data_IF_934869037571
#
_entry.id   IF_934869037571
#
_cell.length_a   1.000
_cell.length_b   1.000
_cell.length_c   1.000
_cell.angle_alpha   90.00
_cell.angle_beta   90.00
_cell.angle_gamma   90.00
#
_symmetry.space_group_name_H-M   'P 1'
#
loop_
_entity.id
_entity.type
_entity.pdbx_description
1 polymer ?
#
# COMPACT_ATOMS: atom_id res chain seq x y z
N UNK A 1 14.25 -6.88 41.61
CA UNK A 1 15.77 -6.75 41.88
C UNK A 1 16.42 -7.88 41.27
N UNK A 2 17.27 -7.67 40.57
CA UNK A 2 18.01 -6.95 39.36
C UNK A 2 18.48 -7.27 38.47
N UNK A 3 18.86 -6.64 37.45
CA UNK A 3 19.57 -4.92 37.51
C UNK A 3 18.78 -4.49 35.97
N UNK A 4 18.77 -3.15 35.96
CA UNK A 4 18.92 -2.58 34.58
C UNK A 4 20.14 -2.28 33.74
N UNK A 5 19.92 -2.53 32.26
CA UNK A 5 20.93 -2.13 31.30
C UNK A 5 20.84 -0.68 31.21
N UNK A 6 21.72 0.41 31.60
CA UNK A 6 21.47 1.66 31.46
C UNK A 6 22.58 1.56 30.12
N UNK A 7 21.58 1.96 28.97
CA UNK A 7 22.40 2.74 27.79
C UNK A 7 22.98 4.02 28.11
N UNK A 8 24.16 4.64 28.49
CA UNK A 8 24.84 5.77 28.22
C UNK A 8 25.74 6.07 27.25
N UNK A 9 25.02 7.27 26.25
CA UNK A 9 25.63 7.64 24.89
C UNK A 9 27.24 8.19 25.28
N UNK A 10 28.59 7.31 24.99
CA UNK A 10 29.50 7.82 25.12
C UNK A 10 29.87 8.89 24.01
N UNK A 11 30.56 9.94 24.26
CA UNK A 11 30.98 10.65 23.50
C UNK A 11 32.26 10.58 23.32
N UNK A 12 32.88 9.94 22.04
CA UNK A 12 34.01 10.49 21.25
C UNK A 12 33.73 9.54 20.02
N UNK A 13 33.43 9.94 18.67
CA UNK A 13 34.18 9.23 17.68
C UNK A 13 34.16 10.99 16.69
N UNK A 14 35.06 11.39 17.53
CA UNK A 14 36.08 12.19 16.34
C UNK A 14 37.39 11.42 15.42
N UNK A 15 37.44 11.10 14.53
CA UNK A 15 38.22 10.71 13.33
C UNK A 15 37.96 9.09 13.19
N UNK A 16 36.89 9.29 12.38
CA UNK A 16 37.20 7.99 11.22
C UNK A 16 37.13 8.78 10.26
N UNK A 17 37.95 8.25 8.67
CA UNK A 17 37.52 8.37 7.79
C UNK A 17 36.57 8.48 6.68
N UNK A 18 35.80 8.95 5.96
CA UNK A 18 34.83 8.85 4.82
C UNK A 18 34.64 7.57 4.28
N UNK A 19 34.97 6.16 5.25
CA UNK A 19 35.01 4.84 4.85
C UNK A 19 33.15 4.24 5.47
N UNK A 20 33.04 3.83 4.19
CA UNK A 20 31.76 2.97 4.42
C UNK A 20 31.06 2.31 5.80
N UNK A 21 30.20 2.80 6.07
CA UNK A 21 29.86 2.24 7.43
C UNK A 21 29.01 0.99 7.56
N UNK A 22 29.57 0.38 8.66
CA UNK A 22 28.82 -1.14 8.18
C UNK A 22 27.42 -1.47 8.00
N UNK A 23 27.15 -2.91 7.09
CA UNK A 23 25.36 -2.56 6.99
C UNK A 23 24.71 -2.91 8.01
N UNK A 24 25.10 -3.18 9.22
CA UNK A 24 24.60 -3.26 10.53
C UNK A 24 24.02 -2.07 11.10
N UNK A 25 25.52 -0.87 10.84
CA UNK A 25 24.94 0.17 11.62
C UNK A 25 23.99 1.10 10.26
N UNK A 26 23.94 0.50 8.81
CA UNK A 26 22.89 2.00 8.42
C UNK A 26 22.05 1.41 8.20
N UNK A 27 21.71 -0.05 9.06
CA UNK A 27 20.16 -0.35 8.99
C UNK A 27 19.91 0.20 10.20
N UNK A 28 20.74 0.06 11.30
CA UNK A 28 20.23 0.72 12.45
C UNK A 28 19.70 1.96 12.49
N UNK A 29 20.51 2.90 11.98
CA UNK A 29 20.52 4.37 11.46
C UNK A 29 18.92 4.41 11.08
N UNK A 30 18.30 3.33 9.92
CA UNK A 30 17.41 3.72 8.96
C UNK A 30 16.07 3.06 10.37
N UNK A 31 16.29 1.95 11.00
CA UNK A 31 15.54 1.75 11.69
C UNK A 31 15.28 2.88 13.18
N UNK A 32 16.47 3.22 13.51
CA UNK A 32 16.86 4.41 14.44
C UNK A 32 15.66 5.50 14.23
N UNK A 33 15.51 6.09 12.75
CA UNK A 33 14.37 7.11 11.98
C UNK A 33 13.55 7.02 12.69
N UNK A 34 12.55 8.22 13.45
CA UNK A 34 11.00 8.39 13.41
C UNK A 34 10.37 7.72 12.49
N UNK A 35 9.50 6.99 13.13
CA UNK A 35 8.39 6.01 12.50
C UNK A 35 6.85 6.50 12.64
N UNK A 36 6.37 6.92 12.31
CA UNK A 36 5.23 7.39 12.24
C UNK A 36 3.76 5.94 12.30
N UNK A 37 4.37 4.59 11.24
CA UNK A 37 3.94 4.01 11.22
C UNK A 37 3.80 3.05 12.67
N UNK A 38 4.87 3.09 13.41
CA UNK A 38 5.14 2.52 14.86
C UNK A 38 4.38 3.81 15.99
N UNK A 39 4.85 4.83 15.70
CA UNK A 39 4.51 5.74 17.47
C UNK A 39 4.44 7.32 16.34
N UNK A 40 2.68 7.65 17.14
CA UNK A 40 1.85 8.60 16.37
C UNK A 40 2.56 9.90 17.58
N UNK A 41 3.47 10.98 17.63
CA UNK A 41 4.07 11.79 18.44
C UNK A 41 2.33 12.53 19.02
N UNK A 42 1.77 12.50 20.17
CA UNK A 42 0.98 13.06 20.89
C UNK A 42 1.00 14.64 20.75
N UNK A 43 0.24 15.11 20.01
CA UNK A 43 0.22 16.89 21.02
C UNK A 43 1.11 17.83 19.80
N UNK A 44 1.57 17.27 18.65
CA UNK A 44 2.51 17.78 17.85
C UNK A 44 1.78 18.36 16.73
N UNK A 45 1.84 19.76 16.16
CA UNK A 45 0.55 20.24 15.18
C UNK A 45 1.56 19.02 14.13
N UNK A 46 0.39 18.83 13.28
CA UNK A 46 0.14 17.26 12.33
C UNK A 46 0.78 18.38 10.63
N UNK A 47 0.85 19.38 10.69
CA UNK A 47 1.91 20.19 9.29
C UNK A 47 3.49 20.10 10.16
N UNK A 48 4.43 20.08 11.08
CA UNK A 48 5.07 19.79 11.41
C UNK A 48 6.23 18.51 11.46
N UNK A 49 4.91 17.33 11.72
CA UNK A 49 5.17 15.95 11.27
C UNK A 49 4.89 15.48 10.44
N UNK A 50 3.57 15.68 9.39
CA UNK A 50 3.82 15.32 8.07
C UNK A 50 3.94 16.47 7.11
N UNK A 51 5.08 16.26 5.67
CA UNK A 51 5.19 17.32 5.01
C UNK A 51 5.81 16.92 3.76
N UNK A 52 5.60 17.23 2.49
CA UNK A 52 6.02 16.77 1.20
C UNK A 52 7.49 17.06 0.83
N UNK A 53 8.07 18.24 1.77
CA UNK A 53 9.17 19.12 0.79
C UNK A 53 10.64 18.29 1.69
N UNK A 54 10.19 17.27 2.37
CA UNK A 54 11.39 16.60 2.99
C UNK A 54 11.52 15.46 1.74
N UNK A 55 10.74 14.82 1.76
CA UNK A 55 10.66 13.79 0.94
C UNK A 55 10.91 14.40 -0.93
N UNK A 56 10.61 15.56 -1.56
CA UNK A 56 10.64 15.88 -2.57
C UNK A 56 12.24 16.57 -2.75
N UNK A 57 12.53 17.06 -1.13
CA UNK A 57 13.87 17.61 -1.39
C UNK A 57 15.28 16.22 -1.97
N UNK A 58 14.96 15.29 -0.39
CA UNK A 58 15.50 13.83 -0.61
C UNK A 58 15.82 13.48 -2.34
N UNK A 59 14.74 13.66 -3.08
CA UNK A 59 14.52 13.15 -4.21
C UNK A 59 15.11 13.84 -5.36
N UNK A 60 15.40 15.36 -5.39
CA UNK A 60 15.96 16.25 -6.03
C UNK A 60 17.08 15.96 -5.92
N UNK A 61 17.88 16.04 -4.35
CA UNK A 61 19.45 15.34 -4.20
C UNK A 61 20.10 14.28 -5.07
N UNK A 62 18.93 13.13 -4.85
CA UNK A 62 19.03 11.88 -5.64
C UNK A 62 18.73 12.05 -7.36
N UNK A 63 18.72 13.17 -7.83
CA UNK A 63 18.82 13.54 -9.48
C UNK A 63 17.27 12.89 -9.85
N UNK A 64 16.27 12.97 -8.97
CA UNK A 64 15.00 12.95 -9.61
C UNK A 64 14.39 12.09 -9.85
N UNK A 65 15.04 10.26 -9.18
CA UNK A 65 14.73 8.97 -9.85
C UNK A 65 13.00 8.81 -10.08
N UNK A 66 12.46 9.18 -9.73
CA UNK A 66 10.80 9.26 -9.39
C UNK A 66 10.02 9.70 -10.38
N UNK A 67 10.80 10.03 -11.68
CA UNK A 67 10.29 11.02 -12.94
C UNK A 67 10.43 10.13 -14.38
N UNK A 68 11.36 8.83 -14.19
CA UNK A 68 11.32 8.34 -15.39
C UNK A 68 10.35 6.65 -15.64
N UNK A 69 9.36 6.89 -15.23
CA UNK A 69 8.48 5.89 -14.96
C UNK A 69 7.15 6.23 -15.08
N UNK A 70 5.90 6.07 -15.68
CA UNK A 70 4.61 6.04 -14.79
C UNK A 70 4.61 5.36 -13.75
N UNK A 71 3.39 5.36 -12.92
CA UNK A 71 2.94 5.53 -11.79
C UNK A 71 1.61 5.74 -11.34
N UNK A 72 1.17 3.97 -11.22
CA UNK A 72 -0.14 4.02 -10.38
C UNK A 72 0.08 4.42 -8.67
N UNK A 73 -0.71 5.36 -8.58
CA UNK A 73 -0.78 5.72 -6.81
C UNK A 73 -2.42 5.35 -6.38
N UNK A 74 -1.89 4.19 -5.24
CA UNK A 74 -3.05 3.71 -4.52
C UNK A 74 -3.30 4.49 -2.70
N UNK A 75 -4.55 4.75 -2.40
CA UNK A 75 -4.64 5.22 -1.18
C UNK A 75 -6.51 4.42 -0.88
N UNK A 76 -6.49 4.74 0.34
CA UNK A 76 -7.58 3.86 1.21
C UNK A 76 -7.20 3.44 2.40
N UNK A 77 -8.54 3.16 3.13
CA UNK A 77 -8.29 2.78 4.40
C UNK A 77 -8.12 1.26 4.23
N UNK A 78 -8.77 0.58 3.52
CA UNK A 78 -8.74 -1.32 3.31
C UNK A 78 -8.59 -1.51 2.01
N UNK A 79 -7.64 -2.65 1.46
CA UNK A 79 -7.96 -2.86 0.16
C UNK A 79 -6.53 -2.21 -0.60
N UNK A 80 -5.46 -1.06 -0.31
CA UNK A 80 -4.85 -0.70 -1.00
C UNK A 80 -3.51 -1.56 -1.41
N UNK A 81 -2.78 -2.86 -0.47
CA UNK A 81 -2.10 -3.31 -0.97
C UNK A 81 -2.50 -4.81 -1.70
N UNK A 82 -3.71 -4.83 -1.42
CA UNK A 82 -4.81 -6.06 -2.58
C UNK A 82 -4.75 -5.49 -4.30
N UNK A 83 -5.11 -4.16 -4.07
CA UNK A 83 -5.62 -3.59 -5.16
C UNK A 83 -3.99 -3.37 -5.73
N UNK A 84 -3.04 -2.70 -5.30
CA UNK A 84 -1.76 -2.50 -5.68
C UNK A 84 -0.98 -3.82 -6.20
N UNK A 85 -0.97 -5.03 -5.41
CA UNK A 85 -0.45 -6.57 -6.02
C UNK A 85 -1.04 -6.98 -7.18
N UNK A 86 -2.50 -6.71 -7.23
CA UNK A 86 -3.36 -7.07 -8.44
C UNK A 86 -3.17 -6.36 -9.48
N UNK A 87 -2.82 -5.34 -8.81
CA UNK A 87 -2.59 -4.22 -10.50
C UNK A 87 -0.71 -4.72 -11.12
N UNK A 88 -0.07 -4.79 -9.94
CA UNK A 88 1.11 -5.05 -10.29
C UNK A 88 1.12 -6.68 -10.87
N UNK A 89 0.84 -7.56 -10.61
CA UNK A 89 0.34 -9.13 -11.08
C UNK A 89 0.00 -9.42 -12.72
N UNK A 90 -1.23 -8.19 -13.06
CA UNK A 90 -1.53 -8.16 -14.04
C UNK A 90 -0.37 -7.52 -14.98
N UNK A 91 -0.14 -6.19 -14.89
CA UNK A 91 1.60 -5.77 -15.71
C UNK A 91 1.89 -6.85 -16.03
N UNK A 92 2.82 -7.35 -14.55
CA UNK A 92 3.65 -8.41 -15.28
C UNK A 92 3.24 -9.87 -15.81
N UNK A 93 1.91 -10.25 -15.84
CA UNK A 93 1.27 -11.21 -17.02
C UNK A 93 1.03 -10.32 -18.15
N UNK A 94 1.25 -9.25 -18.48
CA UNK A 94 1.35 -8.36 -19.90
C UNK A 94 2.72 -8.82 -20.34
N UNK A 95 3.41 -8.92 -19.57
CA UNK A 95 5.06 -8.51 -19.53
C UNK A 95 5.59 -7.59 -19.26
N UNK A 96 5.16 -6.78 -19.05
CA UNK A 96 6.09 -5.21 -18.16
C UNK A 96 6.32 -5.57 -17.32
N UNK A 97 7.91 -5.20 -17.17
CA UNK A 97 8.70 -4.74 -15.92
C UNK A 97 8.05 -3.72 -14.63
N UNK A 98 7.21 -4.81 -13.73
CA UNK A 98 6.64 -3.60 -13.00
C UNK A 98 7.75 -3.55 -11.38
N UNK A 99 7.61 -2.28 -10.36
CA UNK A 99 7.93 -1.86 -9.76
C UNK A 99 6.80 -1.58 -8.42
N UNK A 100 6.95 -2.12 -7.10
CA UNK A 100 5.83 -1.84 -6.63
C UNK A 100 6.53 -1.70 -4.86
N UNK A 101 5.55 -0.82 -4.30
CA UNK A 101 6.17 -0.34 -3.14
C UNK A 101 4.82 -0.28 -2.16
N UNK A 102 5.18 -1.47 -1.38
CA UNK A 102 3.60 -1.47 -0.14
C UNK A 102 4.27 -1.37 0.95
N UNK A 103 3.14 -0.98 1.86
CA UNK A 103 3.47 -0.86 2.62
C UNK A 103 2.48 -1.51 4.06
N UNK A 104 2.56 -2.10 5.31
CA UNK A 104 3.38 -2.33 5.88
C UNK A 104 4.00 -3.52 5.60
N UNK A 105 5.57 -4.46 5.98
CA UNK A 105 5.96 -5.75 5.57
C UNK A 105 5.28 -6.30 6.61
N UNK A 106 5.32 -7.81 6.10
CA UNK A 106 5.07 -8.85 7.24
C UNK A 106 6.38 -9.17 8.10
N UNK A 107 7.68 -9.53 7.15
CA UNK A 107 9.04 -10.44 7.61
C UNK A 107 9.62 -9.18 7.90
N UNK A 108 10.22 -9.11 6.54
CA UNK A 108 11.51 -8.12 5.98
C UNK A 108 11.04 -6.76 5.22
N UNK A 109 12.06 -5.57 5.66
CA UNK A 109 11.32 -4.51 5.19
C UNK A 109 11.78 -4.21 3.55
N UNK A 110 12.70 -5.56 3.48
CA UNK A 110 12.80 -5.68 1.58
C UNK A 110 11.17 -5.88 1.05
N UNK A 111 10.55 -6.67 1.46
CA UNK A 111 9.18 -6.63 1.02
C UNK A 111 8.65 -5.59 0.36
N UNK A 112 8.80 -4.27 1.19
CA UNK A 112 8.36 -2.88 0.76
C UNK A 112 8.64 -2.86 -0.38
N UNK A 113 9.90 -2.82 -1.12
CA UNK A 113 10.62 -2.93 -2.57
C UNK A 113 10.60 -3.75 -3.34
N UNK A 114 9.11 -4.10 -4.03
CA UNK A 114 9.78 -5.37 -4.76
C UNK A 114 9.45 -4.96 -6.27
N UNK A 115 10.49 -5.75 -7.00
CA UNK A 115 10.55 -5.67 -8.78
C UNK A 115 10.07 -7.09 -8.96
N UNK A 116 8.96 -7.19 -9.93
CA UNK A 116 8.84 -8.43 -10.57
C UNK A 116 8.09 -9.54 -9.56
N UNK A 117 7.64 -8.76 -8.71
CA UNK A 117 7.05 -9.68 -7.71
C UNK A 117 7.98 -9.88 -6.39
N UNK A 118 9.09 -10.01 -6.74
CA UNK A 118 9.78 -10.28 -5.70
C UNK A 118 10.12 -9.28 -4.65
N UNK A 119 10.38 -9.10 -3.49
CA UNK A 119 11.36 -7.94 -2.50
C UNK A 119 12.84 -8.02 -3.15
N UNK A 120 12.84 -7.04 -2.76
CA UNK A 120 14.38 -6.50 -2.77
C UNK A 120 15.65 -7.07 -2.76
N UNK A 121 16.67 -7.53 -3.08
CA UNK A 121 17.21 -8.37 -2.43
C UNK A 121 18.51 -7.54 -1.65
N UNK A 122 18.66 -8.18 -0.37
CA UNK A 122 19.07 -7.72 0.82
C UNK A 122 20.41 -7.03 0.25
N UNK A 123 21.40 -6.90 -0.45
CA UNK A 123 22.53 -6.24 -1.42
C UNK A 123 22.04 -5.06 -2.12
N UNK A 124 21.21 -5.18 -3.05
CA UNK A 124 20.71 -4.43 -3.00
C UNK A 124 19.99 -3.33 -2.46
N UNK A 125 19.21 -3.67 -1.38
CA UNK A 125 18.62 -2.71 -0.10
C UNK A 125 19.62 -2.19 0.42
N UNK A 126 20.72 -2.58 0.72
CA UNK A 126 22.03 -1.71 1.38
C UNK A 126 23.18 -1.14 0.09
N UNK A 127 22.91 -0.84 -0.72
CA UNK A 127 23.46 -0.50 -1.79
C UNK A 127 22.38 1.06 -2.27
N UNK A 128 21.48 0.75 -1.99
CA UNK A 128 20.61 1.89 -2.25
C UNK A 128 20.51 2.62 -0.81
N UNK A 129 20.75 1.74 0.21
CA UNK A 129 20.44 2.72 1.47
C UNK A 129 22.23 3.59 1.82
N UNK A 130 23.23 2.60 1.40
CA UNK A 130 24.29 3.24 1.58
C UNK A 130 24.85 4.78 0.45
N UNK A 131 23.85 4.97 -0.31
CA UNK A 131 23.87 6.05 -1.42
C UNK A 131 23.23 7.24 -0.75
N UNK A 132 21.59 6.72 -0.39
CA UNK A 132 20.99 7.81 0.67
C UNK A 132 21.80 8.09 1.87
N UNK A 133 22.33 7.28 2.38
CA UNK A 133 22.80 7.76 3.98
C UNK A 133 23.26 8.97 4.23
N UNK A 134 24.55 9.25 3.37
CA UNK A 134 25.36 10.62 3.08
C UNK A 134 24.49 11.59 3.07
N UNK A 135 23.35 11.80 2.29
CA UNK A 135 22.43 13.14 1.85
C UNK A 135 21.83 12.97 3.03
N UNK A 136 20.64 11.78 3.42
CA UNK A 136 20.10 12.32 4.67
C UNK A 136 20.65 12.68 5.84
N UNK A 137 22.20 12.66 5.84
CA UNK A 137 22.94 13.35 6.91
C UNK A 137 23.19 14.65 6.61
N UNK A 138 23.43 14.95 5.64
CA UNK A 138 23.51 16.63 5.27
C UNK A 138 22.11 17.29 5.24
N UNK A 139 21.01 16.48 5.29
CA UNK A 139 19.62 17.29 5.31
C UNK A 139 19.16 17.07 6.83
N UNK A 140 19.84 16.16 7.76
CA UNK A 140 19.75 16.56 9.02
C UNK A 140 20.10 17.89 9.59
N UNK A 141 21.19 17.89 9.39
CA UNK A 141 22.25 19.31 9.19
C UNK A 141 21.62 20.69 8.90
N UNK A 142 21.00 20.19 7.86
CA UNK A 142 20.34 21.73 7.03
C UNK A 142 18.71 22.03 7.82
N UNK A 143 18.08 20.79 7.94
CA UNK A 143 16.90 20.66 9.08
C UNK A 143 16.75 21.13 10.24
N UNK A 144 17.70 21.28 10.81
CA UNK A 144 18.41 20.92 12.24
C UNK A 144 18.11 22.27 12.68
N UNK A 145 19.36 22.86 11.80
CA UNK A 145 19.88 24.45 11.48
C UNK A 145 18.15 25.58 11.28
N UNK A 146 17.27 24.88 10.49
CA UNK A 146 15.99 25.45 10.78
C UNK A 146 14.79 25.25 11.75
N UNK A 147 15.22 24.54 13.01
CA UNK A 147 14.75 23.92 14.16
C UNK A 147 13.61 22.69 13.63
N UNK A 148 13.87 21.82 12.77
CA UNK A 148 12.85 20.89 12.41
C UNK A 148 13.92 19.84 12.35
N UNK A 149 13.09 18.26 12.17
CA UNK A 149 13.81 17.26 11.80
C UNK A 149 13.79 16.56 10.27
N UNK A 150 15.54 16.31 10.21
CA UNK A 150 15.28 15.38 9.05
C UNK A 150 14.35 14.37 8.26
N UNK A 151 14.73 13.38 7.32
CA UNK A 151 14.03 12.92 6.87
C UNK A 151 13.46 11.64 7.51
N UNK A 152 12.24 11.08 7.49
CA UNK A 152 11.57 10.02 8.53
C UNK A 152 12.07 8.48 8.04
N UNK A 153 11.45 7.31 8.83
CA UNK A 153 11.64 6.00 8.21
C UNK A 153 10.93 5.83 6.81
N UNK A 154 9.88 6.30 6.66
CA UNK A 154 8.92 6.21 5.64
C UNK A 154 9.22 6.82 3.92
N UNK A 155 9.81 8.32 4.45
CA UNK A 155 10.06 9.09 3.90
C UNK A 155 11.19 8.54 2.99
N UNK A 156 12.84 8.42 3.77
CA UNK A 156 13.53 7.85 3.62
C UNK A 156 13.65 6.24 2.28
N UNK A 157 12.21 5.19 2.88
CA UNK A 157 11.94 3.95 2.49
C UNK A 157 11.39 4.34 0.82
N UNK A 158 10.37 5.52 0.58
CA UNK A 158 9.90 6.04 -0.02
C UNK A 158 10.93 6.51 -1.61
N UNK A 159 11.94 7.04 -1.16
CA UNK A 159 13.15 7.09 -1.95
C UNK A 159 13.84 6.41 -2.32
N UNK A 160 14.15 5.44 -1.37
CA UNK A 160 14.74 4.19 -1.50
C UNK A 160 14.14 3.20 -2.81
N UNK A 161 12.68 3.38 -2.61
CA UNK A 161 11.74 2.54 -3.67
C UNK A 161 11.96 3.49 -4.92
N UNK A 162 12.00 4.60 -5.00
CA UNK A 162 12.26 4.96 -6.28
C UNK A 162 13.11 5.07 -7.02
N UNK A 163 14.53 5.30 -6.32
CA UNK A 163 16.08 4.98 -6.62
C UNK A 163 16.02 3.37 -7.30
N UNK A 164 15.50 2.58 -6.40
CA UNK A 164 15.50 0.85 -6.53
C UNK A 164 15.07 0.95 -8.33
N UNK A 165 13.65 1.30 -7.82
CA UNK A 165 12.90 1.29 -9.48
C UNK A 165 13.44 1.65 -10.74
N UNK A 166 14.10 2.61 -10.75
CA UNK A 166 14.76 3.79 -11.84
C UNK A 166 16.04 2.88 -12.21
N UNK A 167 16.77 2.23 -11.23
CA UNK A 167 18.09 0.95 -11.06
C UNK A 167 17.47 0.09 -12.23
N UNK A 168 16.35 -0.37 -11.79
CA UNK A 168 15.71 -1.69 -12.83
C UNK A 168 15.23 -1.73 -13.67
N UNK A 169 15.20 -0.28 -14.41
CA UNK A 169 14.73 0.32 -15.24
C UNK A 169 13.37 -0.59 -15.56
N UNK A 170 12.00 -0.35 -14.25
CA UNK A 170 10.80 -0.34 -14.44
C UNK A 170 10.40 -0.06 -15.70
N UNK A 171 9.36 -0.25 -16.09
CA UNK A 171 8.10 0.49 -17.24
C UNK A 171 7.20 0.96 -16.52
N UNK A 172 6.87 0.34 -15.33
CA UNK A 172 5.87 1.26 -14.12
C UNK A 172 6.51 0.95 -12.58
N UNK A 173 5.80 1.62 -11.93
CA UNK A 173 5.70 1.51 -10.62
C UNK A 173 4.20 1.69 -9.92
N UNK A 174 4.08 0.72 -8.82
CA UNK A 174 2.71 0.62 -8.28
C UNK A 174 3.14 1.41 -6.87
N UNK A 175 2.82 2.30 -6.52
CA UNK A 175 2.41 3.04 -5.26
C UNK A 175 1.20 2.65 -4.08
N UNK A 176 1.98 2.26 -3.08
CA UNK A 176 1.01 2.03 -2.29
C UNK A 176 1.25 3.44 -0.94
N UNK A 177 0.16 4.38 -0.59
CA UNK A 177 0.63 5.47 0.22
C UNK A 177 0.25 4.65 1.46
N UNK A 178 1.03 4.97 2.21
CA UNK A 178 1.73 4.48 3.74
C UNK A 178 0.66 5.33 4.52
N UNK A 179 0.33 6.35 4.46
CA UNK A 179 -1.18 6.78 5.52
C UNK A 179 -1.36 8.19 5.36
N UNK A 180 -2.76 8.18 5.12
CA UNK A 180 -3.94 9.21 4.72
C UNK A 180 -3.44 9.41 3.34
N UNK A 181 -2.66 10.60 2.38
CA UNK A 181 -2.53 10.62 0.82
C UNK A 181 -1.88 11.92 1.31
N UNK A 182 -2.55 13.25 0.95
CA UNK A 182 -2.37 14.17 0.61
C UNK A 182 -1.25 14.63 1.02
N UNK A 183 -0.49 14.20 2.25
CA UNK A 183 0.91 14.49 2.86
C UNK A 183 1.93 13.19 2.68
N UNK A 184 1.56 12.26 2.84
CA UNK A 184 1.87 11.13 2.28
C UNK A 184 3.23 11.47 1.75
N UNK A 185 4.25 10.69 1.88
CA UNK A 185 5.82 10.27 1.09
C UNK A 185 5.30 10.39 -0.44
N UNK A 186 4.90 8.87 -0.86
CA UNK A 186 4.54 9.13 -1.96
C UNK A 186 4.18 10.15 -2.62
N UNK A 187 3.09 10.82 -1.94
CA UNK A 187 2.30 11.74 -2.71
C UNK A 187 3.36 12.87 -3.68
N UNK A 188 4.48 12.82 -3.83
CA UNK A 188 5.58 13.65 -4.32
C UNK A 188 5.67 13.57 -5.59
N UNK A 189 4.85 11.96 -5.96
CA UNK A 189 5.44 11.40 -7.13
C UNK A 189 3.84 12.09 -8.14
N UNK A 190 3.98 12.01 -9.53
CA UNK A 190 2.88 12.34 -10.74
C UNK A 190 2.31 11.62 -11.23
N UNK A 191 1.39 10.47 -10.37
CA UNK A 191 0.70 9.43 -10.95
C UNK A 191 0.00 9.25 -12.65
N UNK A 192 -0.02 9.03 -13.10
CA UNK A 192 -0.75 8.12 -14.44
C UNK A 192 -1.91 8.15 -14.35
N UNK A 193 -2.12 7.40 -12.96
CA UNK A 193 -3.84 6.86 -12.49
C UNK A 193 -3.57 6.96 -11.04
N UNK A 194 -4.86 7.57 -9.96
CA UNK A 194 -4.62 7.74 -9.10
C UNK A 194 -6.20 6.40 -8.62
N UNK A 195 -6.05 5.80 -7.83
CA UNK A 195 -6.66 4.99 -6.81
C UNK A 195 -7.42 4.88 -5.73
N UNK A 196 -8.60 5.12 -5.14
CA UNK A 196 -8.77 5.49 -3.58
C UNK A 196 -10.28 3.85 -3.34
N UNK A 197 -9.24 3.51 -2.96
CA UNK A 197 -9.77 1.71 -2.43
C UNK A 197 -11.36 1.97 -1.95
N UNK A 198 -10.96 2.35 -0.45
CA UNK A 198 -12.35 2.57 0.18
C UNK A 198 -11.87 3.54 1.33
N UNK A 199 -13.18 4.16 2.12
CA UNK A 199 -12.92 5.40 2.73
C UNK A 199 -13.76 4.35 4.56
N UNK A 200 -13.06 4.26 5.23
CA UNK A 200 -13.73 3.85 6.64
C UNK A 200 -13.11 4.88 7.85
N UNK A 201 -13.25 4.79 8.79
CA UNK A 201 -12.70 5.02 10.31
C UNK A 201 -11.22 4.29 10.29
N UNK A 202 -10.09 4.78 10.60
CA UNK A 202 -8.98 4.43 11.08
C UNK A 202 -8.06 5.51 10.92
N UNK A 203 -7.00 5.62 12.05
CA UNK A 203 -6.07 6.75 12.38
C UNK A 203 -6.99 8.38 12.20
N UNK A 204 -7.61 7.68 13.49
CA UNK A 204 -8.76 9.36 13.50
C UNK A 204 -7.95 10.42 13.83
N UNK A 205 -7.35 9.60 15.23
CA UNK A 205 -6.19 11.37 15.73
C UNK A 205 -5.48 11.89 14.82
N UNK A 206 -4.95 11.26 13.76
CA UNK A 206 -4.42 11.30 12.62
C UNK A 206 -5.46 11.90 11.73
N UNK A 207 -5.99 11.31 10.58
CA UNK A 207 -6.11 11.91 9.78
C UNK A 207 -7.91 12.99 9.75
N UNK A 208 -8.25 12.48 10.80
CA UNK A 208 -9.52 13.55 11.01
C UNK A 208 -10.67 12.48 12.14
N UNK A 209 -11.63 12.82 12.50
CA UNK A 209 -12.68 12.37 13.56
C UNK A 209 -14.16 11.93 12.27
N UNK A 210 -13.64 12.70 11.02
CA UNK A 210 -15.03 12.22 10.08
C UNK A 210 -14.78 11.57 9.05
N UNK A 211 -15.51 10.75 8.00
CA UNK A 211 -15.63 10.45 6.67
C UNK A 211 -15.01 11.34 6.09
N UNK A 212 -16.06 12.20 6.21
CA UNK A 212 -15.32 13.24 5.09
C UNK A 212 -13.96 14.23 5.07
N UNK A 213 -13.37 14.20 6.72
CA UNK A 213 -11.85 14.40 6.78
C UNK A 213 -11.43 13.63 6.27
N UNK A 214 -11.28 12.22 6.61
CA UNK A 214 -10.57 11.45 6.20
C UNK A 214 -10.29 10.86 5.01
N UNK A 215 -11.57 11.13 3.78
CA UNK A 215 -11.88 11.46 2.38
C UNK A 215 -11.04 12.34 1.67
N UNK A 216 -11.36 13.43 2.46
CA UNK A 216 -10.61 14.69 1.86
C UNK A 216 -8.85 14.36 2.00
N UNK A 217 -8.37 14.13 2.96
CA UNK A 217 -7.20 13.50 3.07
C UNK A 217 -6.35 12.67 2.04
N UNK A 218 -7.30 11.61 1.85
CA UNK A 218 -7.11 10.73 0.34
C UNK A 218 -7.76 11.36 -0.58
N UNK A 219 -8.05 11.84 -1.04
CA UNK A 219 -8.02 12.70 -2.04
C UNK A 219 -7.21 13.58 -2.33
N UNK A 220 -6.39 13.66 -1.48
CA UNK A 220 -5.24 14.81 -2.09
C UNK A 220 -4.20 13.76 -2.96
N UNK A 221 -4.34 12.57 -3.13
CA UNK A 221 -3.72 11.98 -4.03
C UNK A 221 -3.74 12.48 -5.52
N UNK A 222 -5.20 13.29 -5.97
CA UNK A 222 -5.42 13.49 -7.31
C UNK A 222 -4.66 14.65 -7.90
N UNK A 223 -4.40 14.35 -8.75
CA UNK A 223 -3.59 15.45 -9.87
C UNK A 223 -4.21 15.76 -10.51
N UNK A 224 -3.88 17.36 -11.26
CA UNK A 224 -4.60 17.61 -12.22
C UNK A 224 -4.62 17.16 -13.11
N UNK A 225 -5.79 16.70 -14.30
CA UNK A 225 -6.30 16.01 -15.59
C UNK A 225 -5.93 14.49 -15.11
N UNK A 226 -5.13 13.85 -14.40
CA UNK A 226 -4.96 12.72 -13.38
C UNK A 226 -6.20 11.68 -13.62
N UNK A 227 -5.96 11.19 -14.05
CA UNK A 227 -7.64 10.66 -13.95
C UNK A 227 -7.47 9.50 -12.22
N UNK A 228 -8.72 9.32 -11.72
CA UNK A 228 -8.94 8.62 -10.74
C UNK A 228 -9.99 7.81 -10.56
N UNK A 229 -9.86 6.27 -10.15
CA UNK A 229 -10.84 5.28 -9.55
C UNK A 229 -11.31 5.33 -8.69
N UNK A 230 -12.43 5.14 -7.94
CA UNK A 230 -12.54 5.39 -6.59
C UNK A 230 -13.44 4.40 -6.19
N UNK A 231 -13.31 3.29 -5.50
CA UNK A 231 -14.33 2.59 -5.33
C UNK A 231 -15.07 3.11 -3.88
N UNK A 232 -15.31 4.24 -3.77
CA UNK A 232 -15.95 4.57 -2.33
C UNK A 232 -17.59 4.69 -2.72
N UNK A 233 -18.27 3.96 -1.84
CA UNK A 233 -19.59 3.53 -1.44
C UNK A 233 -20.35 4.40 -1.26
N UNK A 234 -19.69 5.37 0.48
CA UNK A 234 -20.66 6.18 1.15
C UNK A 234 -21.09 7.72 0.63
N UNK A 235 -22.12 8.03 1.05
CA UNK A 235 -22.40 8.85 -0.04
C UNK A 235 -21.76 10.51 0.33
N UNK A 236 -21.01 10.54 1.84
CA UNK A 236 -20.70 12.17 2.29
C UNK A 236 -19.18 12.12 1.44
N UNK A 237 -18.40 10.80 1.66
CA UNK A 237 -17.00 10.08 1.45
C UNK A 237 -16.98 10.70 0.00
N UNK A 238 -17.67 9.77 -1.03
CA UNK A 238 -17.61 9.59 -2.53
C UNK A 238 -17.74 11.37 -3.06
N UNK A 239 -19.17 12.59 -2.30
CA UNK A 239 -19.11 13.57 -2.87
C UNK A 239 -17.56 14.55 -2.61
N UNK A 240 -17.49 14.04 -1.50
CA UNK A 240 -15.89 14.93 -1.57
C UNK A 240 -14.90 14.36 -2.29
N UNK A 241 -14.96 13.53 -2.73
CA UNK A 241 -13.47 12.37 -3.96
C UNK A 241 -13.91 13.11 -5.13
N UNK A 242 -15.50 13.25 -5.59
CA UNK A 242 -16.11 13.59 -6.62
C UNK A 242 -15.82 14.86 -7.19
N UNK A 243 -16.17 16.12 -5.98
CA UNK A 243 -16.13 17.98 -5.97
C UNK A 243 -13.97 17.79 -5.81
N UNK A 244 -13.53 16.79 -5.50
CA UNK A 244 -11.53 17.10 -5.83
C UNK A 244 -11.42 17.02 -6.84
N UNK A 245 -12.06 15.62 -7.39
CA UNK A 245 -11.10 14.96 -8.67
C UNK A 245 -12.56 16.30 -9.92
N UNK A 246 -13.15 16.85 -10.11
CA UNK A 246 -14.24 17.83 -10.31
C UNK A 246 -13.34 19.29 -10.74
N UNK A 247 -12.50 19.19 -9.03
CA UNK A 247 -11.84 21.07 -9.09
C UNK A 247 -10.67 20.82 -9.87
N UNK A 248 -9.99 19.33 -10.07
CA UNK A 248 -8.99 19.22 -10.41
C UNK A 248 -8.73 18.82 -12.23
N UNK A 249 -9.99 19.02 -12.22
CA UNK A 249 -10.41 18.64 -14.19
C UNK A 249 -9.84 16.81 -14.32
N UNK A 250 -9.90 15.86 -13.35
CA UNK A 250 -9.50 14.63 -13.39
C UNK A 250 -10.82 13.92 -14.13
N UNK A 251 -10.27 13.03 -14.65
CA UNK A 251 -11.50 12.07 -15.16
C UNK A 251 -11.87 11.09 -14.09
N UNK A 252 -13.24 11.04 -13.21
CA UNK A 252 -13.70 10.45 -12.38
C UNK A 252 -14.36 9.05 -12.62
N UNK A 253 -14.05 8.08 -12.13
CA UNK A 253 -14.44 6.52 -12.73
C UNK A 253 -14.78 6.05 -11.18
N UNK A 254 -15.94 5.39 -10.87
CA UNK A 254 -16.69 5.26 -9.40
C UNK A 254 -17.87 4.64 -9.90
N UNK A 255 -17.64 3.43 -8.30
CA UNK A 255 -18.48 2.20 -8.06
C UNK A 255 -19.78 3.15 -7.29
N UNK A 256 -21.09 2.81 -7.92
CA UNK A 256 -21.11 1.99 -8.73
C UNK A 256 -21.66 2.23 -10.26
N UNK A 257 -21.55 3.36 -10.26
CA UNK A 257 -21.56 4.41 -11.91
C UNK A 257 -21.30 3.54 -12.66
N UNK A 258 -20.12 3.55 -13.01
CA UNK A 258 -19.17 2.95 -14.13
C UNK A 258 -18.20 1.48 -14.11
N UNK A 259 -18.66 1.37 -12.40
CA UNK A 259 -18.23 -0.06 -12.45
C UNK A 259 -19.39 -0.69 -11.70
N UNK A 260 -19.79 -1.95 -12.06
CA UNK A 260 -19.64 -2.97 -11.63
C UNK A 260 -19.60 -4.72 -11.60
N UNK A 261 -19.82 -5.24 -10.72
CA UNK A 261 -18.80 -6.78 -10.46
C UNK A 261 -20.30 -7.67 -10.13
N UNK A 262 -20.12 -8.64 -10.31
CA UNK A 262 -20.27 -10.09 -9.37
C UNK A 262 -20.04 -11.22 -9.35
N UNK A 263 -19.27 -11.54 -7.65
CA UNK A 263 -18.73 -12.55 -7.21
C UNK A 263 -19.61 -13.50 -6.85
N UNK A 264 -18.39 -15.09 -7.25
CA UNK A 264 -19.09 -16.10 -6.14
C UNK A 264 -17.97 -16.67 -5.22
N UNK A 265 -17.97 -17.08 -4.23
CA UNK A 265 -16.94 -17.61 -3.17
C UNK A 265 -16.47 -19.04 -4.06
N UNK A 266 -15.13 -19.85 -3.44
CA UNK A 266 -14.92 -20.37 -3.56
C UNK A 266 -15.78 -21.25 -2.12
N UNK A 267 -15.54 -22.49 -2.52
CA UNK A 267 -16.57 -23.63 -0.93
C UNK A 267 -14.72 -24.24 -0.98
N UNK A 268 -15.14 -25.40 0.19
CA UNK A 268 -14.51 -26.28 0.71
C UNK A 268 -12.39 -25.44 0.17
N UNK A 269 -12.42 -24.62 0.71
CA UNK A 269 -11.36 -23.82 0.76
C UNK A 269 -10.12 -25.52 1.66
N UNK A 270 -10.82 -25.92 2.67
CA UNK A 270 -10.22 -26.78 3.51
C UNK A 270 -9.84 -28.29 2.05
N UNK A 271 -10.13 -28.69 1.65
CA UNK A 271 -10.20 -29.74 0.77
C UNK A 271 -9.36 -29.29 -0.73
N UNK A 272 -8.64 -28.30 -0.93
CA UNK A 272 -7.66 -27.74 -2.39
C UNK A 272 -7.68 -26.45 -2.47
N UNK A 273 -7.13 -26.15 -3.53
CA UNK A 273 -6.99 -25.27 -3.98
C UNK A 273 -8.29 -24.03 -4.92
N UNK A 274 -9.53 -24.35 -4.64
CA UNK A 274 -10.50 -23.55 -4.93
C UNK A 274 -10.38 -22.23 -5.24
N UNK A 275 -10.98 -21.66 -6.48
CA UNK A 275 -11.05 -20.21 -6.60
C UNK A 275 -12.36 -19.64 -6.48
N UNK A 276 -12.33 -18.18 -6.37
CA UNK A 276 -13.82 -17.76 -6.07
C UNK A 276 -13.48 -17.17 -8.06
N UNK A 277 -14.89 -17.23 -8.10
CA UNK A 277 -15.16 -16.48 -9.68
C UNK A 277 -15.75 -15.30 -9.43
N UNK A 278 -15.31 -14.08 -10.74
CA UNK A 278 -15.66 -12.69 -10.54
C UNK A 278 -16.13 -12.57 -11.79
N UNK A 279 -17.46 -11.76 -12.07
CA UNK A 279 -17.63 -11.33 -13.80
C UNK A 279 -17.52 -9.42 -13.12
N UNK A 280 -16.69 -8.78 -14.14
CA UNK A 280 -16.85 -7.45 -13.90
C UNK A 280 -17.49 -6.36 -15.32
N UNK A 281 -17.88 -5.49 -14.78
CA UNK A 281 -18.40 -4.34 -16.10
C UNK A 281 -17.62 -3.50 -15.58
N UNK A 282 -16.67 -2.94 -16.70
CA UNK A 282 -15.88 -1.49 -16.45
C UNK A 282 -16.33 -0.66 -17.83
N UNK A 283 -17.16 0.41 -17.10
CA UNK A 283 -17.49 1.60 -18.64
C UNK A 283 -16.54 2.67 -17.96
N UNK A 284 -16.00 3.10 -19.19
CA UNK A 284 -15.43 4.40 -19.46
C UNK A 284 -15.44 5.07 -20.23
N UNK A 285 -16.37 6.54 -20.05
CA UNK A 285 -17.21 7.56 -20.25
C UNK A 285 -16.81 7.16 -22.41
N UNK A 286 -15.93 7.33 -22.21
CA UNK A 286 -14.91 7.81 -23.77
C UNK A 286 -14.61 5.74 -24.08
N UNK A 287 -14.68 4.61 -23.94
CA UNK A 287 -14.65 3.60 -24.53
C UNK A 287 -16.21 2.27 -24.62
N UNK A 288 -15.98 1.37 -25.11
CA UNK A 288 -17.24 0.51 -24.86
C UNK A 288 -17.04 -0.01 -24.02
N UNK A 289 -18.08 -0.39 -23.06
CA UNK A 289 -17.82 -1.42 -21.91
C UNK A 289 -17.23 -2.83 -22.04
N UNK A 290 -16.17 -2.70 -21.03
CA UNK A 290 -15.16 -3.73 -20.95
C UNK A 290 -15.90 -4.52 -19.97
N UNK A 291 -15.87 -6.05 -20.29
CA UNK A 291 -16.20 -7.23 -19.69
C UNK A 291 -15.17 -8.31 -19.85
N UNK A 292 -14.89 -8.58 -18.72
CA UNK A 292 -13.85 -10.08 -18.02
C UNK A 292 -14.91 -10.98 -17.02
N UNK A 293 -14.39 -12.08 -17.09
CA UNK A 293 -15.01 -12.82 -16.49
C UNK A 293 -13.81 -13.83 -16.18
N UNK A 294 -13.33 -14.17 -14.52
CA UNK A 294 -11.93 -15.02 -14.43
C UNK A 294 -12.09 -15.09 -13.14
N UNK A 295 -11.98 -16.62 -12.82
CA UNK A 295 -11.46 -17.29 -11.73
C UNK A 295 -10.36 -15.82 -10.58
N UNK A 296 -10.44 -15.80 -9.14
CA UNK A 296 -10.17 -15.09 -8.49
C UNK A 296 -9.40 -15.76 -7.29
N UNK A 297 -7.96 -15.52 -6.99
CA UNK A 297 -7.25 -16.78 -5.96
C UNK A 297 -7.41 -15.63 -4.73
N UNK A 298 -7.37 -14.09 -4.45
CA UNK A 298 -7.59 -13.82 -3.25
C UNK A 298 -9.11 -13.84 -3.06
N UNK A 299 -9.37 -14.37 -1.99
CA UNK A 299 -11.05 -14.98 -1.40
C UNK A 299 -11.70 -14.02 -0.93
N UNK A 300 -13.05 -13.93 -0.83
CA UNK A 300 -13.59 -12.77 -0.47
C UNK A 300 -14.34 -11.51 -1.25
N UNK A 301 -15.63 -11.23 -0.73
CA UNK A 301 -15.95 -10.03 -1.84
C UNK A 301 -15.09 -9.06 -2.18
N UNK A 302 -14.59 -8.25 -0.77
CA UNK A 302 -13.93 -7.14 -0.65
C UNK A 302 -12.54 -6.85 -1.57
N UNK A 303 -12.24 -8.46 -2.37
CA UNK A 303 -10.93 -8.82 -2.81
C UNK A 303 -11.77 -8.48 -4.42
N UNK A 304 -13.05 -9.01 -4.68
CA UNK A 304 -13.63 -8.97 -5.68
C UNK A 304 -13.56 -7.57 -6.08
N UNK A 305 -13.98 -6.59 -4.85
CA UNK A 305 -14.26 -5.03 -5.35
C UNK A 305 -12.51 -4.71 -5.86
N UNK A 306 -11.43 -5.04 -4.80
CA UNK A 306 -9.84 -4.56 -5.62
C UNK A 306 -9.48 -4.84 -6.39
N UNK A 307 -10.01 -6.18 -7.21
CA UNK A 307 -9.32 -6.72 -8.59
C UNK A 307 -10.53 -5.74 -9.82
N UNK A 308 -11.27 -5.45 -9.57
CA UNK A 308 -12.44 -4.30 -10.14
C UNK A 308 -11.19 -2.99 -10.34
N UNK A 309 -11.02 -2.62 -9.26
CA UNK A 309 -10.25 -1.36 -9.22
C UNK A 309 -9.71 -1.28 -9.85
N UNK A 310 -8.46 -2.49 -9.64
CA UNK A 310 -7.27 -2.34 -10.13
C UNK A 310 -7.57 -2.60 -12.25
N UNK A 311 -8.68 -3.43 -12.60
CA UNK A 311 -8.53 -3.24 -13.71
C UNK A 311 -8.99 -2.31 -14.14
N UNK A 312 -10.09 -1.49 -13.58
CA UNK A 312 -10.21 -0.42 -14.15
C UNK A 312 -9.21 0.86 -14.42
N UNK A 313 -8.13 0.73 -13.15
CA UNK A 313 -7.03 1.73 -13.07
C UNK A 313 -6.08 1.13 -15.16
N UNK A 314 -6.16 0.09 -14.45
CA UNK A 314 -5.16 -0.41 -15.69
C UNK A 314 -5.96 -0.16 -17.23
N UNK A 315 -7.14 -0.22 -17.13
CA UNK A 315 -7.72 0.01 -18.40
C UNK A 315 -7.61 1.41 -19.05
N UNK A 316 -8.04 2.32 -17.57
CA UNK A 316 -7.70 3.60 -17.68
C UNK A 316 -6.19 4.07 -18.18
N UNK A 317 -5.27 3.09 -17.90
CA UNK A 317 -3.58 3.33 -18.24
C UNK A 317 -3.63 3.21 -19.69
N UNK A 318 -4.01 1.97 -20.12
CA UNK A 318 -3.86 1.23 -21.57
C UNK A 318 -4.53 2.68 -22.61
N UNK A 319 -5.48 3.35 -22.09
CA UNK A 319 -6.44 4.08 -22.93
C UNK A 319 -5.70 5.53 -22.97
N UNK A 320 -5.00 5.96 -21.44
CA UNK A 320 -4.05 7.08 -22.01
C UNK A 320 -2.54 7.58 -21.97
N UNK A 321 -2.07 5.81 -21.48
CA UNK A 321 -0.91 5.71 -22.29
C UNK A 321 -0.32 4.86 -23.26
N UNK A 322 -1.23 3.98 -23.75
CA UNK A 322 -0.66 3.17 -24.30
C UNK A 322 -0.58 1.82 -24.41
N UNK A 323 -0.41 1.21 -23.25
CA UNK A 323 -0.24 0.40 -22.77
C UNK A 323 -0.88 -0.78 -23.48
N UNK A 324 -0.74 -2.03 -23.26
CA UNK A 324 -1.05 -3.44 -24.04
C UNK A 324 -1.15 -4.43 -23.25
N UNK A 325 -2.54 -4.67 -22.33
CA UNK A 325 -2.90 -5.63 -21.75
C UNK A 325 -4.03 -6.35 -22.24
N UNK A 326 -3.64 -8.00 -22.59
CA UNK A 326 -4.50 -8.82 -23.45
C UNK A 326 -5.04 -9.30 -22.44
N UNK A 327 -6.67 -9.78 -22.66
CA UNK A 327 -7.43 -10.19 -21.57
C UNK A 327 -7.11 -11.59 -21.11
N UNK A 328 -5.96 -11.92 -21.78
CA UNK A 328 -5.58 -13.40 -20.84
C UNK A 328 -4.60 -13.20 -19.89
N UNK A 329 -4.10 -11.39 -19.96
CA UNK A 329 -3.35 -11.05 -18.43
C UNK A 329 -4.37 -10.75 -17.08
N UNK A 330 -4.96 -10.42 -17.57
CA UNK A 330 -6.07 -10.06 -16.97
C UNK A 330 -6.37 -11.44 -16.06
N UNK A 331 -7.01 -12.41 -17.09
CA UNK A 331 -7.11 -13.54 -16.56
C UNK A 331 -5.89 -14.72 -15.59
N UNK A 332 -5.11 -14.73 -16.48
CA UNK A 332 -3.44 -15.41 -15.11
C UNK A 332 -3.16 -14.57 -14.25
N UNK A 333 -3.53 -13.02 -14.21
CA UNK A 333 -3.05 -12.77 -12.92
C UNK A 333 -4.42 -12.60 -11.93
N UNK A 334 -5.25 -12.18 -12.27
CA UNK A 334 -6.66 -12.45 -11.70
C UNK A 334 -6.42 -13.95 -10.62
N UNK A 335 -6.34 -15.48 -11.53
CA UNK A 335 -6.36 -16.83 -11.30
C UNK A 335 -5.24 -17.31 -10.01
N UNK A 336 -4.20 -16.26 -10.24
CA UNK A 336 -2.63 -16.74 -9.50
C UNK A 336 -1.98 -15.31 -8.18
N UNK A 337 -2.14 -14.52 -8.29
CA UNK A 337 -1.76 -13.19 -7.74
C UNK A 337 -1.92 -13.81 -6.14
N UNK A 338 -0.68 -13.89 -5.69
CA UNK A 338 -0.29 -13.92 -3.90
C UNK A 338 -1.40 -12.85 -3.10
N UNK A 339 -2.04 -12.85 -2.03
CA UNK A 339 -2.54 -11.99 -1.56
C UNK A 339 -1.66 -12.36 0.05
N UNK A 340 -0.71 -12.35 0.26
CA UNK A 340 0.00 -12.18 1.46
C UNK A 340 -0.74 -12.12 3.07
N UNK A 341 -1.42 -13.12 3.74
CA UNK A 341 -1.41 -13.01 4.88
C UNK A 341 -3.20 -12.66 4.41
N UNK A 342 -3.72 -12.89 3.48
CA UNK A 342 -5.51 -11.95 3.35
C UNK A 342 -5.91 -13.69 3.28
N UNK A 343 -6.30 -13.74 4.44
CA UNK A 343 -7.01 -15.23 4.43
C UNK A 343 -6.50 -16.64 3.67
N UNK A 344 -5.19 -16.53 3.95
CA UNK A 344 -4.06 -17.39 2.98
C UNK A 344 -4.17 -18.74 3.94
N UNK A 345 -4.35 -19.60 2.83
CA UNK A 345 -3.94 -20.91 3.22
C UNK A 345 -2.52 -21.43 2.88
N UNK A 346 -1.67 -21.64 4.35
CA UNK A 346 -0.19 -21.95 4.25
C UNK A 346 0.06 -23.74 4.62
N UNK A 347 -0.74 -24.38 5.44
CA UNK A 347 -1.20 -25.78 5.34
C UNK A 347 -2.29 -26.48 5.40
N UNK A 348 -2.87 -27.10 4.59
CA UNK A 348 -3.76 -28.25 4.71
C UNK A 348 -4.00 -29.24 5.33
N UNK A 349 -3.03 -29.56 6.45
CA UNK A 349 -3.58 -31.36 6.69
C UNK A 349 -2.80 -30.53 8.00
N UNK A 350 -2.91 -30.05 9.33
CA UNK A 350 -4.25 -29.37 9.70
C UNK A 350 -4.04 -28.12 7.96
N UNK A 351 -5.74 -27.62 8.25
CA UNK A 351 -5.62 -26.39 7.55
C UNK A 351 -5.26 -25.58 8.30
N UNK A 352 -4.20 -25.01 8.07
CA UNK A 352 -3.69 -23.45 8.56
C UNK A 352 -3.86 -22.45 7.92
N UNK A 353 -4.64 -21.06 8.34
CA UNK A 353 -5.18 -20.19 7.55
C UNK A 353 -4.60 -18.90 8.36
N UNK A 354 -3.92 -17.66 7.72
CA UNK A 354 -3.45 -16.18 8.03
C UNK A 354 -3.85 -15.43 7.58
N UNK A 355 -4.37 -14.48 8.26
CA UNK A 355 -4.84 -13.20 8.26
C UNK A 355 -4.16 -11.68 8.72
N UNK A 356 -4.32 -10.96 8.32
CA UNK A 356 -4.10 -9.95 8.58
C UNK A 356 -5.20 -8.50 9.14
N UNK A 357 -6.06 -8.99 9.03
CA UNK A 357 -7.34 -8.41 10.34
C UNK A 357 -7.29 -8.49 11.97
N UNK A 358 -7.18 -6.67 11.99
CA UNK A 358 -6.46 -6.17 12.91
C UNK A 358 -7.21 -4.86 13.62
N UNK A 359 -8.69 -4.81 13.21
CA UNK A 359 -9.89 -4.17 13.58
C UNK A 359 -11.02 -5.07 13.48
N UNK A 360 -12.12 -4.38 14.38
CA UNK A 360 -12.96 -5.06 14.35
C UNK A 360 -13.88 -5.42 13.17
N UNK A 361 -13.91 -4.12 11.86
CA UNK A 361 -14.24 -4.14 10.63
C UNK A 361 -13.94 -5.40 10.05
N UNK A 362 -12.50 -5.56 10.02
CA UNK A 362 -11.27 -6.64 9.17
C UNK A 362 -12.17 -8.00 9.70
N UNK A 363 -11.84 -7.94 10.79
CA UNK A 363 -12.57 -9.32 12.12
C UNK A 363 -14.37 -10.15 11.34
N UNK A 364 -14.41 -9.10 11.01
CA UNK A 364 -16.06 -9.32 10.76
C UNK A 364 -15.96 -10.09 9.81
N UNK A 365 -15.35 -9.22 8.38
CA UNK A 365 -15.27 -9.58 7.00
C UNK A 365 -14.43 -10.60 7.01
N UNK A 366 -13.72 -10.82 7.69
CA UNK A 366 -13.03 -12.54 8.15
C UNK A 366 -13.44 -13.40 8.02
N UNK A 367 -14.33 -13.65 9.58
CA UNK A 367 -15.55 -14.17 10.23
C UNK A 367 -16.41 -14.61 8.76
N UNK A 368 -17.01 -13.81 7.71
CA UNK A 368 -18.13 -13.96 6.73
C UNK A 368 -16.96 -14.43 5.96
N UNK A 369 -15.86 -14.33 5.18
CA UNK A 369 -15.07 -14.92 4.29
C UNK A 369 -14.62 -16.21 4.92
N UNK A 370 -14.29 -16.70 6.05
CA UNK A 370 -14.24 -17.69 6.48
C UNK A 370 -15.25 -18.69 6.48
N UNK A 371 -16.52 -18.15 6.75
CA UNK A 371 -18.17 -19.23 6.84
C UNK A 371 -18.48 -18.89 5.32
N UNK A 372 -18.04 -18.58 3.81
CA UNK A 372 -18.66 -18.42 2.76
C UNK A 372 -17.69 -19.85 2.19
N UNK A 373 -16.07 -19.86 2.88
CA UNK A 373 -15.11 -20.60 2.23
C UNK A 373 -14.70 -21.92 2.74
N UNK A 374 -14.82 -22.05 3.35
CA UNK A 374 -15.01 -23.29 4.24
C UNK A 374 -15.92 -23.92 5.49
N UNK A 375 -16.17 -25.25 5.20
CA UNK A 375 -17.17 -25.94 6.05
C UNK A 375 -16.52 -26.48 7.26
N UNK A 376 -15.19 -26.23 8.16
CA UNK A 376 -14.68 -26.75 8.77
C UNK A 376 -15.89 -26.85 10.48
N UNK A 377 -16.13 -27.43 10.44
CA UNK A 377 -16.86 -28.13 12.05
C UNK A 377 -16.03 -27.21 13.09
N UNK A 378 -14.81 -27.61 13.64
CA UNK A 378 -14.14 -27.15 14.27
C UNK A 378 -12.74 -25.95 13.76
N UNK A 379 -13.12 -25.18 14.97
CA UNK A 379 -12.51 -23.90 14.44
C UNK A 379 -11.58 -22.86 15.30
N UNK A 380 -10.06 -23.26 15.45
CA UNK A 380 -8.95 -22.59 16.41
C UNK A 380 -8.52 -21.19 15.89
N UNK A 381 -8.64 -20.32 17.11
CA UNK A 381 -7.96 -19.13 16.46
C UNK A 381 -6.47 -18.76 17.33
N UNK A 382 -5.61 -18.92 16.79
CA UNK A 382 -4.36 -18.34 17.43
C UNK A 382 -4.54 -16.39 16.76
N UNK A 383 -4.74 -15.85 17.99
CA UNK A 383 -4.66 -14.34 17.96
C UNK A 383 -4.08 -13.29 18.65
N UNK A 384 -3.53 -12.71 17.88
CA UNK A 384 -2.54 -11.33 18.49
C UNK A 384 -2.59 -10.11 17.90
N UNK A 385 -2.47 -8.85 18.79
CA UNK A 385 -3.50 -7.62 18.39
C UNK A 385 -2.51 -6.77 18.95
N UNK A 386 -1.86 -5.71 18.23
CA UNK A 386 -1.57 -4.01 18.95
C UNK A 386 -1.99 -3.54 20.13
N UNK A 387 -1.35 -2.74 21.04
CA UNK A 387 -2.13 -2.55 21.93
C UNK A 387 -2.76 -1.09 21.40
N UNK A 388 -3.87 -0.95 21.90
CA UNK A 388 -4.84 0.21 21.82
C UNK A 388 -6.15 -0.10 20.85
N UNK A 389 -5.68 -1.66 20.20
CA UNK A 389 -7.19 -1.97 19.53
C UNK A 389 -7.99 -2.71 20.50
N UNK A 390 -9.63 -2.72 19.74
CA UNK A 390 -10.43 -3.28 20.40
C UNK A 390 -10.41 -4.56 19.94
N UNK A 391 -9.62 -5.16 21.08
CA UNK A 391 -9.66 -6.71 20.93
C UNK A 391 -10.84 -7.25 21.65
N UNK A 392 -11.17 -7.44 22.26
CA UNK A 392 -12.61 -7.47 22.87
C UNK A 392 -13.49 -7.46 21.56
N UNK A 393 -14.13 -6.99 20.31
CA UNK A 393 -15.05 -6.48 19.84
C UNK A 393 -14.72 -7.45 18.71
N UNK A 394 -12.90 -7.83 18.58
CA UNK A 394 -12.84 -8.74 17.46
C UNK A 394 -13.04 -9.92 18.32
N UNK A 395 -12.47 -10.47 19.61
CA UNK A 395 -12.89 -11.52 20.20
C UNK A 395 -14.26 -12.33 20.11
N UNK A 396 -15.11 -11.33 20.08
CA UNK A 396 -16.17 -11.79 20.48
C UNK A 396 -17.04 -12.17 19.12
N UNK A 397 -16.46 -11.55 17.71
CA UNK A 397 -16.63 -11.89 15.95
C UNK A 397 -15.76 -13.40 15.95
N UNK A 398 -14.88 -13.37 16.79
CA UNK A 398 -13.87 -14.40 16.45
C UNK A 398 -14.58 -15.55 17.44
N UNK A 399 -15.44 -15.59 18.50
CA UNK A 399 -15.89 -16.77 18.95
C UNK A 399 -17.07 -17.15 18.38
N UNK A 400 -17.77 -16.26 17.63
CA UNK A 400 -19.28 -16.48 17.16
C UNK A 400 -18.92 -17.72 16.60
#
# INVERSE_FOLDING_TARGET
>A
MPKDFPFHPSPSHANQPPGELPQSQLRAFLLGRTNYERTVPGGSPRSKVFKLSRTRELLDRLGNPDRGYPILHVTGTKGKGSTAGIAAGILQAAGYRVGAFTSPHLWHVEERLAVQGRPCPPEHFDQVLEEIWPIVREMDADWEGMGEGGPTYFEILTAMAALYFARQGVDLAVLEVGLGGRLDATNVCRPAVSVITSISYDHTDILGTSLKQIAWEKAGIIKRGTPVVSGVTDAEPKEVIRRVAAKRGAPWIALPEHLAYRYRPPRHLELGDGRGWVEMEIRLPEEPPFFLQSELRPVGEHQARNAMLAVAALRRLQRDLGFRIPPTAYREALANVAAPARIEVVRRKPVVVIDAAHNVASAEVLCRTLNECFDARRKWAVFGTTQGKDYEGMLRLLAS
#
